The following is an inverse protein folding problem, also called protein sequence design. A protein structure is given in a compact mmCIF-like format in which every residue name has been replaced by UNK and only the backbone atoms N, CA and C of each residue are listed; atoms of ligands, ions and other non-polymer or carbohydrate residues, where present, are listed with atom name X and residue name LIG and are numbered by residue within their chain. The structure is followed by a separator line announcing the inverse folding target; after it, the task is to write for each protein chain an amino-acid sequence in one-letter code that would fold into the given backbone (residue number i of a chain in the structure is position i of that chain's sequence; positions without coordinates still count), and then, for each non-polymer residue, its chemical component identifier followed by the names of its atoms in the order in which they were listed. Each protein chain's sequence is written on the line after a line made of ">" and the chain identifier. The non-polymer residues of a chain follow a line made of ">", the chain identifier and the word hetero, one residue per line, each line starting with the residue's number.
data_IF_437649301006
#
_entry.id   IF_437649301006
#
_cell.length_a   1.000
_cell.length_b   1.000
_cell.length_c   1.000
_cell.angle_alpha   90.00
_cell.angle_beta   90.00
_cell.angle_gamma   90.00
#
_symmetry.space_group_name_H-M   'P 1'
#
loop_
_entity.id
_entity.type
_entity.pdbx_description
1 polymer ?
#
# COMPACT_ATOMS: atom_id res chain seq x y z
N UNK A 1 20.16 7.31 -6.10
CA UNK A 1 20.58 6.27 -6.89
C UNK A 1 20.20 4.58 -6.32
N UNK A 2 20.48 4.72 -4.87
CA UNK A 2 20.15 3.26 -4.00
C UNK A 2 18.91 3.22 -4.30
N UNK A 3 17.56 3.39 -4.37
CA UNK A 3 16.17 3.68 -4.25
C UNK A 3 15.66 2.94 -6.19
N UNK A 4 16.65 3.61 -6.59
CA UNK A 4 16.35 2.80 -8.08
C UNK A 4 16.54 1.47 -8.40
N UNK A 5 17.34 0.22 -7.83
CA UNK A 5 17.14 -0.92 -7.28
C UNK A 5 15.77 -1.57 -6.95
N UNK A 6 15.13 -1.07 -6.18
CA UNK A 6 13.57 -1.77 -5.88
C UNK A 6 12.67 -1.86 -6.65
N UNK A 7 12.75 -0.86 -7.68
CA UNK A 7 12.21 -0.58 -8.94
C UNK A 7 12.44 -1.67 -9.80
N UNK A 8 13.66 -2.02 -10.01
CA UNK A 8 14.42 -2.60 -11.50
C UNK A 8 13.81 -3.95 -11.30
N UNK A 9 13.96 -4.49 -9.80
CA UNK A 9 13.34 -6.01 -9.39
C UNK A 9 11.55 -6.33 -9.52
N UNK A 10 11.41 -7.05 -10.47
CA UNK A 10 9.93 -7.06 -10.61
C UNK A 10 8.97 -7.35 -9.08
N UNK A 11 7.83 -6.71 -9.27
CA UNK A 11 7.03 -6.86 -7.68
C UNK A 11 7.28 -8.07 -7.43
N UNK A 12 6.56 -8.98 -8.11
CA UNK A 12 6.18 -10.18 -7.80
C UNK A 12 7.36 -10.94 -6.76
N UNK A 13 8.61 -10.91 -7.40
CA UNK A 13 9.82 -11.27 -6.74
C UNK A 13 10.00 -11.04 -5.64
N UNK A 14 10.03 -9.52 -5.80
CA UNK A 14 10.07 -8.83 -4.37
C UNK A 14 9.38 -9.27 -3.51
N UNK A 15 7.77 -9.87 -3.91
CA UNK A 15 6.26 -9.76 -2.59
C UNK A 15 6.90 -11.36 -2.24
N UNK A 16 7.20 -12.08 -3.22
CA UNK A 16 8.19 -13.46 -2.95
C UNK A 16 9.19 -13.85 -1.77
N UNK A 17 10.04 -12.82 -1.98
CA UNK A 17 11.25 -12.66 -1.00
C UNK A 17 10.43 -12.29 0.51
N UNK A 18 9.49 -11.50 0.43
CA UNK A 18 9.67 -10.99 1.60
C UNK A 18 8.47 -11.80 2.51
N UNK A 19 7.53 -12.56 1.73
CA UNK A 19 6.85 -13.20 2.26
C UNK A 19 7.74 -14.59 3.07
N UNK A 20 8.91 -14.69 2.29
CA UNK A 20 10.07 -16.00 2.92
C UNK A 20 10.22 -15.27 3.89
N UNK A 21 11.00 -13.71 3.85
CA UNK A 21 11.25 -13.65 5.17
C UNK A 21 10.82 -13.35 6.16
N UNK A 22 9.12 -12.98 6.38
CA UNK A 22 8.64 -12.82 7.41
C UNK A 22 7.77 -14.13 7.76
N UNK A 23 8.17 -15.26 6.87
CA UNK A 23 6.89 -16.44 6.98
C UNK A 23 7.41 -16.76 8.73
N UNK A 24 6.61 -17.98 9.24
CA UNK A 24 6.88 -18.42 10.51
C UNK A 24 7.97 -19.00 11.09
N UNK A 25 8.48 -19.45 9.85
CA UNK A 25 10.42 -19.84 10.21
C UNK A 25 11.11 -19.53 9.00
N UNK A 26 10.57 -17.84 9.04
CA UNK A 26 11.68 -17.17 8.66
C UNK A 26 12.59 -16.70 8.80
N UNK A 27 13.65 -16.16 8.21
CA UNK A 27 15.11 -15.67 8.74
C UNK A 27 14.37 -14.76 9.69
N UNK A 28 13.74 -13.01 9.62
CA UNK A 28 13.34 -12.45 10.67
C UNK A 28 12.58 -12.83 11.80
N UNK A 29 11.94 -13.82 12.08
CA UNK A 29 11.24 -14.40 13.29
C UNK A 29 12.65 -15.10 13.75
N UNK A 30 13.40 -15.83 13.31
CA UNK A 30 14.32 -16.36 13.72
C UNK A 30 15.57 -15.34 14.35
N UNK A 31 15.72 -14.07 14.15
CA UNK A 31 16.35 -13.08 14.27
C UNK A 31 15.74 -12.30 15.63
N UNK A 32 14.28 -12.33 15.54
CA UNK A 32 13.53 -11.62 16.55
C UNK A 32 13.58 -12.90 17.93
N UNK A 33 13.75 -14.12 17.88
CA UNK A 33 13.60 -14.75 18.83
C UNK A 33 15.07 -14.47 19.51
N UNK A 34 16.33 -14.73 18.56
CA UNK A 34 17.44 -14.38 19.59
C UNK A 34 18.22 -13.31 19.75
N UNK A 35 17.31 -12.12 19.34
CA UNK A 35 16.87 -10.97 20.29
C UNK A 35 16.40 -10.72 21.58
N UNK A 36 15.69 -11.89 21.28
CA UNK A 36 14.32 -11.54 22.85
C UNK A 36 13.10 -10.94 22.63
N UNK A 37 12.84 -10.22 21.54
CA UNK A 37 11.82 -9.40 20.77
C UNK A 37 10.84 -10.40 21.16
N UNK A 38 10.43 -11.57 21.10
CA UNK A 38 9.62 -12.63 21.09
C UNK A 38 8.66 -12.55 22.31
N UNK A 39 9.97 -12.81 23.51
CA UNK A 39 9.61 -12.76 25.32
C UNK A 39 9.06 -11.35 25.18
N UNK A 40 10.00 -10.67 24.75
CA UNK A 40 9.35 -8.69 25.46
C UNK A 40 7.81 -8.89 24.78
N UNK A 41 7.51 -9.43 22.89
CA UNK A 41 6.13 -9.28 22.85
C UNK A 41 5.26 -10.10 23.91
N UNK A 42 5.53 -11.39 24.26
CA UNK A 42 4.98 -11.84 25.27
C UNK A 42 4.58 -11.55 26.62
N UNK A 43 5.39 -10.77 27.10
CA UNK A 43 5.30 -9.78 28.54
C UNK A 43 4.79 -8.57 27.94
N UNK A 44 4.17 -8.15 27.32
CA UNK A 44 3.27 -6.73 26.83
C UNK A 44 2.07 -7.22 26.37
N UNK A 45 1.91 -8.53 26.37
CA UNK A 45 0.55 -9.08 25.65
C UNK A 45 0.30 -8.72 24.26
N UNK A 46 0.96 -8.59 23.50
CA UNK A 46 0.93 -8.38 22.03
C UNK A 46 1.31 -9.47 21.31
N UNK A 47 1.62 -10.53 22.11
CA UNK A 47 1.98 -12.13 21.65
C UNK A 47 1.13 -12.90 22.22
N UNK A 48 0.43 -14.44 21.96
CA UNK A 48 0.19 -15.36 23.16
C UNK A 48 1.08 -15.94 23.67
N UNK A 49 0.95 -16.29 24.95
CA UNK A 49 1.94 -17.18 25.69
C UNK A 49 2.33 -18.44 25.33
N UNK A 50 2.08 -18.83 23.77
CA UNK A 50 1.51 -20.00 23.60
C UNK A 50 2.73 -20.10 22.30
N UNK A 51 2.78 -19.07 21.89
CA UNK A 51 3.35 -18.85 20.47
C UNK A 51 5.32 -18.56 20.52
N UNK A 52 5.61 -18.81 19.60
CA UNK A 52 7.50 -19.07 19.55
C UNK A 52 7.61 -18.27 18.52
N UNK A 53 6.94 -17.81 17.79
CA UNK A 53 7.75 -16.96 16.66
C UNK A 53 5.74 -15.58 16.07
N UNK A 54 6.55 -14.54 15.70
CA UNK A 54 5.56 -13.80 15.87
C UNK A 54 4.50 -13.87 14.52
N UNK A 55 3.68 -14.25 14.60
CA UNK A 55 2.72 -14.35 13.15
C UNK A 55 2.44 -13.12 12.36
N UNK A 56 3.62 -12.76 11.80
CA UNK A 56 3.30 -11.72 11.06
C UNK A 56 2.56 -11.76 9.47
N UNK A 57 2.51 -13.11 9.24
CA UNK A 57 1.53 -13.22 7.84
C UNK A 57 0.44 -13.90 7.93
N UNK A 58 0.17 -14.91 9.36
CA UNK A 58 -0.74 -15.48 9.78
C UNK A 58 -1.84 -15.30 10.48
N UNK A 59 -1.42 -14.14 11.14
CA UNK A 59 -2.15 -13.48 12.08
C UNK A 59 -3.35 -12.42 11.41
N UNK A 60 -4.23 -12.00 11.71
CA UNK A 60 -5.32 -11.03 11.43
C UNK A 60 -4.45 -9.79 11.45
N UNK A 61 -4.07 -9.42 12.48
CA UNK A 61 -3.79 -8.38 12.71
C UNK A 61 -2.57 -8.00 12.21
N UNK A 62 -2.05 -8.90 12.58
CA UNK A 62 -0.35 -8.68 12.26
C UNK A 62 -0.29 -8.82 10.30
N UNK A 63 -1.25 -9.32 9.95
CA UNK A 63 -1.55 -9.88 8.42
C UNK A 63 -1.68 -8.15 7.24
N UNK A 64 -2.13 -7.26 8.27
CA UNK A 64 -2.85 -6.18 7.83
C UNK A 64 -2.24 -5.31 8.06
N UNK A 65 -1.36 -4.69 9.09
CA UNK A 65 -0.45 -3.71 9.71
C UNK A 65 0.85 -4.33 8.15
N UNK A 66 1.16 -5.57 8.35
CA UNK A 66 2.15 -6.08 7.22
C UNK A 66 1.98 -5.90 6.17
N UNK A 67 0.78 -6.23 5.63
CA UNK A 67 0.33 -5.53 3.84
C UNK A 67 0.44 -4.09 3.78
N UNK A 68 0.05 -3.21 4.77
CA UNK A 68 0.08 -1.90 4.69
C UNK A 68 1.66 -1.46 4.49
N UNK A 69 2.15 -1.66 5.33
CA UNK A 69 4.04 -1.74 5.72
C UNK A 69 4.75 -2.40 4.18
N UNK A 70 4.27 -3.01 3.84
CA UNK A 70 5.03 -3.57 2.55
C UNK A 70 4.42 -2.99 1.20
N UNK A 71 3.15 -2.43 1.32
CA UNK A 71 2.41 -2.03 0.10
C UNK A 71 3.11 -0.52 0.22
N UNK A 72 3.15 0.25 1.43
CA UNK A 72 4.14 1.22 1.38
C UNK A 72 5.61 1.61 1.09
N UNK A 73 6.13 0.40 1.52
CA UNK A 73 7.78 0.39 0.96
C UNK A 73 7.51 -0.21 0.02
N UNK A 74 6.93 -0.81 -1.02
CA UNK A 74 6.97 -0.86 -2.32
C UNK A 74 6.87 0.40 -3.36
N UNK A 75 5.42 1.09 -2.63
CA UNK A 75 5.06 2.08 -3.55
C UNK A 75 5.88 3.61 -3.23
N UNK A 76 6.80 3.49 -2.12
CA UNK A 76 7.32 4.79 -1.66
C UNK A 76 8.55 5.44 -2.77
N UNK A 77 9.32 4.33 -3.52
CA UNK A 77 10.36 4.60 -4.49
C UNK A 77 9.73 5.23 -5.81
N UNK A 78 8.63 4.95 -6.65
CA UNK A 78 8.09 5.32 -7.12
C UNK A 78 7.39 6.78 -7.26
N UNK A 79 6.68 6.36 -6.07
CA UNK A 79 6.35 8.13 -5.75
C UNK A 79 7.26 9.45 -5.81
N UNK A 80 8.50 8.60 -5.06
CA UNK A 80 9.73 9.75 -4.85
C UNK A 80 10.23 9.47 -6.40
N UNK A 81 10.14 9.05 -7.21
CA UNK A 81 10.28 9.55 -8.45
C UNK A 81 9.76 10.39 -9.30
N UNK A 82 8.72 10.09 -9.05
CA UNK A 82 7.37 11.26 -9.30
C UNK A 82 7.15 13.02 -9.13
N UNK A 83 7.48 12.55 -8.01
CA UNK A 83 7.95 14.22 -6.86
C UNK A 83 9.02 14.69 -7.31
N UNK A 84 10.17 14.01 -7.54
CA UNK A 84 11.24 14.62 -7.89
C UNK A 84 11.14 14.81 -9.12
N UNK A 85 10.74 14.09 -10.00
CA UNK A 85 10.56 14.98 -11.23
C UNK A 85 9.35 16.51 -11.22
N UNK A 86 8.45 16.32 -10.75
CA UNK A 86 7.62 17.30 -10.60
C UNK A 86 8.43 18.59 -9.72
N UNK A 87 9.26 18.23 -8.91
CA UNK A 87 10.71 19.41 -8.16
C UNK A 87 11.58 19.90 -9.07
N UNK A 88 12.26 19.46 -9.72
CA UNK A 88 12.94 19.93 -11.00
C UNK A 88 12.54 20.69 -12.05
N UNK A 89 10.96 20.43 -11.61
CA UNK A 89 10.60 21.43 -13.04
C UNK A 89 10.44 22.68 -12.43
N UNK A 90 10.72 22.88 -11.08
CA UNK A 90 10.13 24.43 -10.22
C UNK A 90 11.78 25.28 -11.22
N UNK A 91 11.42 26.55 -11.50
CA UNK A 91 12.17 27.45 -12.16
C UNK A 91 13.02 28.12 -10.64
N UNK A 92 14.66 27.82 -11.33
CA UNK A 92 15.45 28.10 -9.78
C UNK A 92 15.27 29.60 -9.52
N UNK A 93 14.57 30.55 -10.69
CA UNK A 93 14.65 32.00 -10.58
C UNK A 93 13.71 32.16 -8.97
N UNK A 94 12.99 30.98 -9.20
CA UNK A 94 11.79 31.08 -8.04
C UNK A 94 12.38 30.77 -6.39
N UNK A 95 13.00 29.74 -6.28
CA UNK A 95 14.14 29.32 -5.84
C UNK A 95 15.20 30.18 -5.24
N UNK A 96 15.28 31.24 -5.79
CA UNK A 96 16.33 32.14 -5.36
C UNK A 96 15.93 33.37 -4.87
N UNK A 97 14.79 33.58 -5.40
CA UNK A 97 14.09 34.83 -5.10
C UNK A 97 13.21 34.84 -3.72
N UNK A 98 12.91 33.66 -3.42
CA UNK A 98 12.40 33.19 -2.09
C UNK A 98 13.83 33.49 -0.95
N UNK A 99 14.80 33.20 -1.80
CA UNK A 99 15.81 32.79 -0.64
C UNK A 99 16.27 34.14 -0.53
N UNK A 100 16.59 35.49 -1.54
CA UNK A 100 16.60 36.39 -1.51
C UNK A 100 15.55 36.88 -0.25
N UNK A 101 14.05 36.88 -0.26
CA UNK A 101 13.39 37.23 0.95
C UNK A 101 13.41 36.97 2.07
N UNK A 102 14.70 35.81 2.51
CA UNK A 102 14.37 35.57 3.77
C UNK A 102 13.64 34.52 4.30
N UNK A 103 13.14 33.46 3.31
CA UNK A 103 12.52 32.68 3.29
C UNK A 103 13.35 31.33 4.09
N UNK A 104 12.11 30.78 5.46
CA UNK A 104 13.28 29.57 5.74
C UNK A 104 12.95 28.27 4.91
N UNK A 105 13.81 27.13 5.10
CA UNK A 105 13.25 25.92 4.34
C UNK A 105 11.83 25.31 4.31
N UNK A 106 11.11 25.82 5.45
CA UNK A 106 10.11 25.04 5.77
C UNK A 106 9.27 25.85 5.16
N UNK A 107 9.32 27.49 5.47
CA UNK A 107 8.11 28.01 4.54
C UNK A 107 8.48 27.83 2.42
N UNK A 108 9.39 28.00 2.16
CA UNK A 108 10.08 27.40 1.05
C UNK A 108 9.54 26.23 0.38
N UNK A 109 8.83 25.55 1.35
CA UNK A 109 8.47 23.87 1.30
C UNK A 109 7.08 24.02 1.22
N UNK A 110 6.56 24.65 2.03
CA UNK A 110 5.05 25.03 2.03
C UNK A 110 4.61 25.78 0.99
N UNK A 111 5.17 26.84 0.90
CA UNK A 111 4.51 27.90 -0.06
C UNK A 111 4.84 27.83 -1.46
N UNK A 112 6.13 27.01 -1.99
CA UNK A 112 6.51 27.09 -3.14
C UNK A 112 6.68 25.40 -3.42
N UNK A 113 7.04 24.52 -2.69
CA UNK A 113 7.61 23.05 -3.38
C UNK A 113 6.12 22.60 -3.17
N UNK A 114 4.98 22.45 -2.08
CA UNK A 114 3.92 21.84 -1.63
C UNK A 114 3.07 22.34 -2.94
N UNK A 115 2.79 23.70 -3.06
CA UNK A 115 1.68 23.78 -4.71
C UNK A 115 1.99 22.87 -5.62
N UNK A 116 3.68 22.93 -5.93
CA UNK A 116 3.83 22.31 -7.03
C UNK A 116 3.76 21.04 -7.04
N UNK A 117 4.09 20.60 -5.94
CA UNK A 117 3.40 18.84 -5.75
C UNK A 117 1.85 18.80 -5.83
N UNK A 118 1.19 19.80 -5.75
CA UNK A 118 -0.31 19.49 -5.84
C UNK A 118 -0.76 18.92 -7.43
N UNK A 119 0.30 19.69 -8.36
CA UNK A 119 -0.17 18.82 -9.89
C UNK A 119 0.06 17.73 -9.96
N UNK A 120 0.19 16.73 -8.99
CA UNK A 120 0.56 15.44 -9.06
C UNK A 120 -1.26 14.62 -8.16
N UNK A 121 -2.05 15.72 -8.01
CA UNK A 121 -3.34 15.22 -7.61
C UNK A 121 -3.93 13.94 -8.79
N UNK A 122 -4.09 14.56 -9.97
CA UNK A 122 -4.06 13.28 -11.16
C UNK A 122 -3.50 11.78 -10.54
N UNK A 123 -2.03 11.81 -10.59
CA UNK A 123 -1.26 10.61 -10.41
C UNK A 123 -1.81 10.46 -9.00
N UNK A 124 -2.30 10.76 -7.89
CA UNK A 124 -2.50 10.55 -6.38
C UNK A 124 -3.58 9.62 -6.59
N UNK A 125 -4.81 10.22 -7.34
CA UNK A 125 -6.00 9.38 -7.29
C UNK A 125 -5.74 8.50 -8.05
N UNK A 126 -4.71 8.18 -9.27
CA UNK A 126 -4.57 6.77 -9.92
C UNK A 126 -4.08 5.37 -9.35
N UNK A 127 -3.21 6.30 -8.26
CA UNK A 127 -2.42 5.24 -7.43
C UNK A 127 -3.31 5.13 -6.29
N UNK A 128 -4.11 5.68 -5.74
CA UNK A 128 -5.53 5.28 -5.07
C UNK A 128 -6.42 4.08 -5.66
N UNK A 129 -6.44 3.99 -7.05
CA UNK A 129 -7.57 3.28 -7.35
C UNK A 129 -6.20 2.24 -8.10
N UNK A 130 -5.50 2.07 -7.88
CA UNK A 130 -4.39 0.78 -8.03
C UNK A 130 -4.42 0.18 -6.41
N UNK A 131 -4.30 1.03 -5.32
CA UNK A 131 -4.54 0.09 -4.29
C UNK A 131 -5.70 -0.66 -4.18
N UNK A 132 -6.66 0.40 -3.93
CA UNK A 132 -8.12 -1.16 -4.01
C UNK A 132 -8.11 -1.99 -4.94
N UNK A 133 -7.12 -1.73 -6.10
CA UNK A 133 -7.71 -3.23 -6.76
C UNK A 133 -6.17 -3.67 -7.10
N UNK A 134 -5.30 -4.07 -4.93
CA UNK A 134 -3.84 -4.43 -5.59
C UNK A 134 -3.97 -5.62 -5.18
N UNK A 135 -4.00 -6.72 -6.07
CA UNK A 135 -4.33 -8.16 -6.66
C UNK A 135 -2.87 -8.84 -5.54
N UNK A 136 -1.57 -8.09 -6.74
CA UNK A 136 -0.51 -8.41 -5.88
C UNK A 136 0.09 -9.24 -4.58
N UNK A 137 0.27 -7.62 -3.51
CA UNK A 137 -0.13 -7.18 -2.46
C UNK A 137 -0.06 -8.46 -1.22
N UNK A 138 -1.83 -8.37 -1.43
CA UNK A 138 -2.35 -9.35 -0.88
C UNK A 138 -2.12 -10.85 -1.11
N UNK A 139 -2.65 -10.97 -2.57
CA UNK A 139 -2.67 -12.63 -3.22
C UNK A 139 -1.02 -13.04 -2.67
N UNK A 140 -0.03 -12.66 -2.79
CA UNK A 140 1.13 -13.10 -2.78
C UNK A 140 1.92 -13.28 -0.92
N UNK A 141 1.14 -12.22 -0.69
CA UNK A 141 2.04 -12.20 0.86
C UNK A 141 0.89 -13.23 1.72
N UNK A 142 -0.50 -13.46 1.52
CA UNK A 142 -1.53 -14.23 2.14
C UNK A 142 -1.90 -15.09 1.56
N UNK A 143 -1.07 -15.71 0.61
CA UNK A 143 -1.87 -17.17 -0.28
C UNK A 143 -2.43 -18.14 0.40
N UNK A 144 -2.02 -18.54 1.44
CA UNK A 144 -1.58 -19.96 2.08
C UNK A 144 -2.36 -20.07 3.88
N UNK A 145 -2.26 -18.17 3.93
CA UNK A 145 -2.47 -18.47 5.15
C UNK A 145 -3.49 -18.49 6.35
N UNK A 146 -4.78 -17.63 5.45
CA UNK A 146 -5.71 -17.06 6.00
C UNK A 146 -6.81 -17.76 5.64
N UNK A 147 -7.51 -19.03 7.32
CA UNK A 147 -8.59 -19.50 7.04
C UNK A 147 -9.69 -18.35 7.86
N UNK A 148 -10.63 -18.05 7.44
CA UNK A 148 -11.57 -16.89 8.45
C UNK A 148 -12.44 -17.65 9.63
N UNK A 149 -12.39 -17.29 10.67
CA UNK A 149 -13.03 -18.22 11.63
C UNK A 149 -14.73 -17.87 11.87
N UNK A 150 -14.89 -17.04 11.07
CA UNK A 150 -16.31 -16.26 10.76
C UNK A 150 -16.57 -17.41 9.74
N UNK A 151 -18.05 -18.17 10.27
CA UNK A 151 -18.76 -19.09 9.30
C UNK A 151 -19.49 -18.63 7.72
N UNK A 152 -19.97 -17.46 8.17
CA UNK A 152 -20.03 -16.41 7.05
C UNK A 152 -19.49 -15.97 5.92
N UNK A 153 -18.16 -15.71 6.03
CA UNK A 153 -17.43 -15.34 5.40
C UNK A 153 -16.38 -16.80 5.21
N UNK A 154 -16.12 -17.67 5.26
CA UNK A 154 -15.83 -19.25 5.41
C UNK A 154 -16.77 -19.80 4.28
N UNK A 155 -17.99 -19.80 3.61
CA UNK A 155 -18.79 -19.60 2.93
C UNK A 155 -19.07 -19.30 1.32
N UNK A 156 -18.50 -17.73 1.84
CA UNK A 156 -18.72 -16.97 0.73
C UNK A 156 -16.97 -16.95 0.17
N UNK A 157 -16.19 -17.86 0.86
CA UNK A 157 -14.86 -17.69 0.50
C UNK A 157 -14.01 -16.60 0.73
N UNK A 158 -14.55 -15.55 1.20
CA UNK A 158 -13.82 -14.29 1.63
C UNK A 158 -12.88 -14.09 2.44
N UNK A 159 -11.45 -13.96 2.46
CA UNK A 159 -10.51 -13.91 3.45
C UNK A 159 -10.65 -12.79 4.54
N UNK A 160 -10.01 -12.33 5.88
CA UNK A 160 -10.43 -11.26 6.61
C UNK A 160 -9.16 -10.39 6.17
N UNK A 161 -8.80 -10.28 5.14
CA UNK A 161 -7.28 -9.39 4.62
C UNK A 161 -7.85 -9.08 3.27
N UNK A 162 -8.64 -10.11 2.30
CA UNK A 162 -8.98 -9.41 1.02
C UNK A 162 -9.64 -8.64 0.70
N UNK A 163 -9.28 -7.81 -0.43
CA UNK A 163 -10.39 -6.76 -1.28
C UNK A 163 -10.97 -7.46 -1.99
N UNK A 164 -11.81 -6.45 -2.79
CA UNK A 164 -12.85 -7.13 -3.27
C UNK A 164 -12.46 -7.81 -4.58
N UNK A 165 -11.38 -7.30 -5.00
CA UNK A 165 -10.19 -8.28 -6.42
C UNK A 165 -10.13 -9.44 -6.07
N UNK A 166 -9.49 -9.48 -4.95
CA UNK A 166 -8.68 -10.66 -4.22
C UNK A 166 -9.42 -11.82 -4.18
N UNK A 167 -10.75 -11.15 -3.71
CA UNK A 167 -12.34 -12.05 -3.39
C UNK A 167 -12.63 -12.62 -4.77
N UNK A 168 -13.10 -11.49 -5.77
CA UNK A 168 -13.39 -12.23 -7.14
C UNK A 168 -12.59 -13.00 -7.50
N UNK A 169 -11.28 -13.13 -7.49
CA UNK A 169 -10.26 -13.94 -8.24
C UNK A 169 -10.37 -15.49 -7.69
N UNK A 170 -11.10 -15.53 -6.36
CA UNK A 170 -11.00 -17.02 -5.96
C UNK A 170 -12.51 -17.16 -5.93
N UNK A 171 -13.36 -16.48 -5.80
CA UNK A 171 -14.56 -16.91 -6.71
C UNK A 171 -14.60 -17.11 -8.15
N UNK A 172 -13.72 -16.86 -8.85
CA UNK A 172 -13.60 -17.46 -10.16
C UNK A 172 -12.89 -18.61 -10.40
N UNK A 173 -11.59 -18.88 -10.33
CA UNK A 173 -10.59 -19.74 -9.57
C UNK A 173 -11.22 -20.76 -8.98
N UNK A 174 -11.75 -20.53 -7.97
CA UNK A 174 -11.77 -22.31 -7.10
C UNK A 174 -13.34 -22.19 -6.60
N UNK A 175 -14.18 -21.30 -7.04
CA UNK A 175 -15.55 -21.74 -6.85
C UNK A 175 -16.37 -21.73 -8.20
N UNK A 176 -15.63 -21.25 -8.86
CA UNK A 176 -16.02 -21.09 -10.72
C UNK A 176 -17.44 -20.51 -10.65
N UNK A 177 -17.59 -19.47 -9.59
CA UNK A 177 -18.72 -18.50 -9.38
C UNK A 177 -18.62 -17.53 -10.62
N UNK A 178 -18.90 -17.38 -11.69
CA UNK A 178 -18.41 -16.32 -12.70
C UNK A 178 -19.67 -15.42 -12.13
N UNK A 179 -20.73 -15.48 -12.09
CA UNK A 179 -22.33 -14.93 -11.67
C UNK A 179 -21.91 -13.76 -10.75
N UNK A 180 -21.41 -14.31 -9.40
CA UNK A 180 -21.08 -13.06 -8.35
C UNK A 180 -19.40 -13.03 -8.30
N UNK A 181 -18.64 -13.00 -9.34
CA UNK A 181 -17.47 -12.74 -9.64
C UNK A 181 -17.67 -11.11 -10.46
N UNK A 182 -18.99 -11.44 -11.67
CA UNK A 182 -19.17 -10.31 -12.52
C UNK A 182 -19.79 -9.30 -11.80
N UNK A 183 -20.66 -9.55 -10.89
CA UNK A 183 -21.52 -8.62 -9.65
C UNK A 183 -20.50 -7.59 -8.76
N UNK A 184 -19.48 -8.43 -8.63
CA UNK A 184 -18.36 -7.78 -7.44
C UNK A 184 -17.42 -6.89 -8.72
N UNK A 185 -17.05 -7.35 -9.28
CA UNK A 185 -16.22 -6.75 -10.89
C UNK A 185 -17.33 -5.15 -11.58
N UNK A 186 -18.57 -5.44 -11.68
CA UNK A 186 -19.37 -4.39 -11.72
C UNK A 186 -19.16 -2.74 -10.79
N UNK A 187 -19.33 -3.68 -9.40
CA UNK A 187 -19.24 -2.89 -8.34
C UNK A 187 -17.97 -2.33 -7.95
N UNK A 188 -16.59 -3.32 -7.99
CA UNK A 188 -15.70 -2.41 -8.09
C UNK A 188 -15.66 -1.20 -9.15
N UNK A 189 -15.64 -1.72 -10.16
CA UNK A 189 -16.15 -0.31 -11.70
C UNK A 189 -16.62 0.69 -10.77
N UNK A 190 -17.76 0.60 -10.24
CA UNK A 190 -18.63 2.20 -10.07
C UNK A 190 -18.22 2.71 -9.13
N UNK A 191 -17.59 1.70 -8.20
CA UNK A 191 -16.94 2.74 -6.86
C UNK A 191 -15.59 3.32 -7.09
N UNK A 192 -14.81 2.74 -7.66
CA UNK A 192 -14.19 3.31 -8.95
C UNK A 192 -14.27 4.88 -9.59
N UNK A 193 -14.53 4.55 -10.44
CA UNK A 193 -15.14 5.49 -11.09
C UNK A 193 -15.82 6.87 -10.61
N UNK A 194 -16.80 6.76 -9.37
CA UNK A 194 -17.34 7.30 -9.24
C UNK A 194 -16.17 8.15 -8.38
N UNK A 195 -15.40 7.76 -7.19
CA UNK A 195 -14.36 7.78 -6.55
C UNK A 195 -13.41 8.93 -7.41
N UNK A 196 -13.14 8.75 -8.84
CA UNK A 196 -12.38 9.37 -9.49
C UNK A 196 -13.00 10.33 -10.11
N UNK A 197 -14.39 10.52 -10.49
CA UNK A 197 -14.52 11.27 -11.04
C UNK A 197 -15.06 12.73 -10.27
N UNK A 198 -15.23 12.08 -8.91
CA UNK A 198 -15.39 13.25 -7.91
C UNK A 198 -13.79 14.06 -7.58
N UNK A 199 -13.46 12.90 -7.56
CA UNK A 199 -11.54 13.46 -6.86
C UNK A 199 -11.28 14.24 -8.12
N UNK A 200 -11.65 14.04 -9.15
CA UNK A 200 -11.20 15.02 -10.13
C UNK A 200 -12.06 16.11 -10.40
N UNK A 201 -13.13 16.20 -10.20
CA UNK A 201 -13.99 17.25 -9.90
C UNK A 201 -13.23 18.49 -9.03
N UNK A 202 -12.75 18.00 -8.08
CA UNK A 202 -11.88 18.88 -6.77
C UNK A 202 -10.70 19.39 -7.28
N UNK A 203 -9.87 18.44 -8.20
CA UNK A 203 -8.52 18.89 -8.39
C UNK A 203 -9.08 20.25 -9.33
N UNK A 204 -9.91 19.60 -10.58
CA UNK A 204 -9.70 20.61 -11.73
C UNK A 204 -10.00 22.15 -11.07
N UNK A 205 -11.04 22.32 -10.38
CA UNK A 205 -11.46 23.03 -9.80
C UNK A 205 -10.54 24.10 -8.75
N UNK A 206 -9.83 23.63 -8.40
CA UNK A 206 -8.64 24.10 -7.96
C UNK A 206 -7.68 24.66 -8.60
N UNK A 207 -7.92 24.38 -9.78
CA UNK A 207 -6.60 24.45 -11.14
C UNK A 207 -7.00 25.78 -11.52
N UNK A 208 -8.93 25.96 -11.94
CA UNK A 208 -9.17 27.22 -12.39
C UNK A 208 -9.25 28.14 -11.47
N UNK A 209 -8.90 28.24 -10.29
CA UNK A 209 -8.82 29.33 -9.14
C UNK A 209 -7.20 29.98 -9.09
N UNK A 210 -6.37 28.83 -9.70
CA UNK A 210 -4.97 29.88 -9.64
C UNK A 210 -4.54 30.20 -10.82
N UNK A 211 -5.58 29.85 -12.25
CA UNK A 211 -4.90 30.55 -13.44
C UNK A 211 -6.06 31.87 -13.46
#
# INVERSE_FOLDING_TARGET
>A
DRFMITIAVPQFVTLLLVRNFFSDAGIFNTMMNNAGVTDLLKTIGLLGQGMDHIPFLTDQHWAKFMIIMINIWVGIPYQMLIATGVLMNIPSDILEASTIDGASPLQCFIHIKLPYLSVQGPALVTDFVKNVNNFNVIYLLTQDVYKTKDQAMAASSAKEVDLLVTWLFRLTQEQYNYKMAAVIGIMVFIICAIFTLVCFRFINKKEATFS
#
